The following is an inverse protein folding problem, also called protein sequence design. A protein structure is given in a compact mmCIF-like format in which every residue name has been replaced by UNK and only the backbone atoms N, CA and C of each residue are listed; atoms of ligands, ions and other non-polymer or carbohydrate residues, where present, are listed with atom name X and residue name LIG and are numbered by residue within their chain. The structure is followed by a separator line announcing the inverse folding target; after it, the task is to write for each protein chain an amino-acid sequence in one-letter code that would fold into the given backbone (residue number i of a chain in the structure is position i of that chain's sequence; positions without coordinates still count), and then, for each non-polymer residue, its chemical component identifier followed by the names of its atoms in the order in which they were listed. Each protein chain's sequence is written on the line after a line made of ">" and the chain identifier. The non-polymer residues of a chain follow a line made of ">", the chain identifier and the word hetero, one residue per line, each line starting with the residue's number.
data_IF_267184714647
#
_entry.id   IF_267184714647
#
_cell.length_a   1.000
_cell.length_b   1.000
_cell.length_c   1.000
_cell.angle_alpha   90.00
_cell.angle_beta   90.00
_cell.angle_gamma   90.00
#
_symmetry.space_group_name_H-M   'P 1'
#
loop_
_entity.id
_entity.type
_entity.pdbx_description
1 polymer ?
#
# COMPACT_ATOMS: atom_id res chain seq x y z
N UNK A 1 -7.52 19.00 -34.61
CA UNK A 1 -7.20 18.04 -33.46
C UNK A 1 -8.17 18.23 -32.26
N UNK A 2 -9.30 17.95 -31.67
CA UNK A 2 -9.88 18.42 -30.42
C UNK A 2 -9.66 17.92 -29.75
N UNK A 3 -8.83 18.77 -29.02
CA UNK A 3 -8.45 18.47 -27.86
C UNK A 3 -9.03 18.36 -26.78
N UNK A 4 -9.57 16.97 -26.23
CA UNK A 4 -9.95 16.70 -25.32
C UNK A 4 -9.66 16.77 -23.78
N UNK A 5 -10.50 17.50 -23.15
CA UNK A 5 -10.08 18.48 -22.33
C UNK A 5 -10.07 16.80 -21.08
N UNK A 6 -9.12 16.58 -20.54
CA UNK A 6 -9.38 15.45 -19.38
C UNK A 6 -10.27 16.06 -18.04
N UNK A 7 -10.71 15.65 -18.13
CA UNK A 7 -11.60 15.55 -17.30
C UNK A 7 -11.44 14.29 -16.09
N UNK A 8 -10.91 15.51 -14.79
CA UNK A 8 -10.03 14.88 -13.56
C UNK A 8 -11.54 15.10 -12.43
N UNK A 9 -11.60 14.11 -11.98
CA UNK A 9 -13.00 14.30 -10.76
C UNK A 9 -12.01 14.22 -9.31
N UNK A 10 -11.62 15.08 -8.79
CA UNK A 10 -11.14 15.25 -7.89
C UNK A 10 -11.46 14.12 -6.46
N UNK A 11 -13.00 14.58 -6.17
CA UNK A 11 -13.33 13.64 -5.38
C UNK A 11 -13.06 11.95 -5.36
N UNK A 12 -13.68 11.83 -7.02
CA UNK A 12 -13.12 10.03 -7.18
C UNK A 12 -11.64 9.52 -6.77
N UNK A 13 -10.53 10.45 -7.09
CA UNK A 13 -9.48 10.55 -6.52
C UNK A 13 -9.04 10.19 -5.72
N UNK A 14 -9.75 11.40 -4.43
CA UNK A 14 -9.37 11.03 -3.45
C UNK A 14 -10.08 10.02 -2.83
N UNK A 15 -11.37 9.73 -2.77
CA UNK A 15 -11.93 8.38 -2.52
C UNK A 15 -11.25 6.96 -2.94
N UNK A 16 -10.20 6.55 -4.01
CA UNK A 16 -9.37 6.19 -4.22
C UNK A 16 -8.65 5.88 -3.61
N UNK A 17 -7.64 6.88 -3.44
CA UNK A 17 -6.74 7.15 -2.77
C UNK A 17 -7.22 6.50 -1.06
N UNK A 18 -8.15 7.05 -0.67
CA UNK A 18 -8.45 6.46 1.01
C UNK A 18 -8.59 5.32 0.73
N UNK A 19 -9.24 4.92 -0.18
CA UNK A 19 -9.60 3.03 -0.26
C UNK A 19 -8.21 2.49 -0.40
N UNK A 20 -7.03 3.16 -0.27
CA UNK A 20 -5.57 2.25 -1.07
C UNK A 20 -5.12 2.49 0.73
N UNK A 21 -4.75 4.06 1.29
CA UNK A 21 -3.77 4.49 2.39
C UNK A 21 -5.03 4.78 3.24
N UNK A 22 -4.18 3.53 4.80
CA UNK A 22 -5.20 3.61 5.59
C UNK A 22 -4.20 2.66 6.88
N UNK A 23 -4.46 2.86 8.04
CA UNK A 23 -3.76 2.16 8.89
C UNK A 23 -4.76 1.28 9.56
N UNK A 24 -6.29 0.95 9.48
CA UNK A 24 -7.28 0.74 9.42
C UNK A 24 -8.26 -0.49 8.91
N UNK A 25 -9.00 -0.62 9.37
CA UNK A 25 -10.22 -1.78 8.58
C UNK A 25 -10.70 -0.90 7.39
N UNK A 26 -10.93 -1.40 6.57
CA UNK A 26 -11.57 -0.64 4.83
C UNK A 26 -10.47 -0.12 4.41
N UNK A 27 -9.45 0.00 4.65
CA UNK A 27 -7.68 0.27 3.23
C UNK A 27 -6.86 -0.88 3.13
N UNK A 28 -6.96 -1.11 1.61
CA UNK A 28 -6.31 -2.04 1.00
C UNK A 28 -5.00 -1.99 2.12
N UNK A 29 -4.11 -0.94 2.18
CA UNK A 29 -2.72 -0.93 3.21
C UNK A 29 -2.99 -1.46 4.55
N UNK A 30 -3.82 -1.04 4.96
CA UNK A 30 -4.13 -1.48 6.45
C UNK A 30 -4.76 -3.46 6.28
N UNK A 31 -5.78 -3.40 5.59
CA UNK A 31 -5.76 -4.97 5.68
C UNK A 31 -4.53 -6.15 5.53
N UNK A 32 -3.74 -5.48 4.07
CA UNK A 32 -2.62 -6.48 3.92
C UNK A 32 -1.81 -6.03 4.96
N UNK A 33 -1.47 -5.00 6.25
CA UNK A 33 -0.38 -4.84 7.01
C UNK A 33 -1.38 -5.80 8.22
N UNK A 34 -2.40 -6.29 8.25
CA UNK A 34 -3.07 -7.08 9.36
C UNK A 34 -2.81 -7.99 9.14
N UNK A 35 -3.30 -8.58 7.99
CA UNK A 35 -2.77 -9.95 7.50
C UNK A 35 -1.45 -10.60 7.34
N UNK A 36 -0.36 -9.52 7.55
CA UNK A 36 0.74 -10.24 7.60
C UNK A 36 1.78 -10.13 9.08
N UNK A 37 0.35 -9.14 9.40
CA UNK A 37 1.05 -8.91 11.10
C UNK A 37 0.87 -10.23 12.09
N UNK A 38 -0.90 -10.70 11.32
CA UNK A 38 -1.46 -11.76 12.07
C UNK A 38 -0.40 -13.13 11.56
N UNK A 39 0.32 -13.49 10.54
CA UNK A 39 1.08 -14.35 9.50
C UNK A 39 2.21 -14.02 10.94
N UNK A 40 2.90 -12.83 10.99
CA UNK A 40 3.83 -13.13 11.18
C UNK A 40 4.04 -13.82 13.31
N UNK A 41 2.79 -13.11 13.51
CA UNK A 41 2.54 -13.77 15.02
C UNK A 41 1.98 -14.39 14.85
N UNK A 42 1.37 -15.35 14.51
CA UNK A 42 1.57 -16.63 14.14
C UNK A 42 2.38 -17.69 13.96
N UNK A 43 3.31 -16.98 13.44
CA UNK A 43 4.82 -17.98 12.85
C UNK A 43 5.50 -18.06 14.52
N UNK A 44 5.55 -17.20 14.47
CA UNK A 44 6.55 -16.51 16.05
C UNK A 44 5.79 -17.87 17.02
N UNK A 45 4.38 -18.06 17.31
CA UNK A 45 4.21 -18.60 18.47
C UNK A 45 3.94 -19.97 18.28
N UNK A 46 4.52 -20.29 16.94
CA UNK A 46 4.75 -21.88 16.70
C UNK A 46 5.38 -22.81 17.35
N UNK A 47 6.22 -22.31 18.07
CA UNK A 47 7.02 -23.13 18.82
C UNK A 47 8.60 -23.55 17.97
N UNK A 48 9.11 -24.47 19.04
CA UNK A 48 11.02 -25.13 18.56
C UNK A 48 10.42 -25.81 17.10
N UNK A 49 10.97 -25.45 16.31
CA UNK A 49 11.32 -26.21 14.71
C UNK A 49 11.20 -27.41 14.93
N UNK A 50 10.09 -28.24 13.68
CA UNK A 50 9.49 -29.43 13.36
C UNK A 50 10.36 -30.48 12.74
N UNK A 51 11.54 -29.37 12.21
CA UNK A 51 11.62 -30.28 10.82
C UNK A 51 13.12 -30.84 10.52
N UNK A 52 13.40 -31.28 12.32
CA UNK A 52 14.62 -32.00 12.87
C UNK A 52 16.03 -31.32 12.55
N UNK A 53 16.68 -32.07 13.48
CA UNK A 53 18.46 -31.22 13.05
C UNK A 53 19.57 -32.09 12.06
N UNK A 54 18.43 -33.16 11.13
CA UNK A 54 19.28 -34.00 10.42
C UNK A 54 19.54 -33.54 9.09
N UNK A 55 20.66 -33.51 8.29
CA UNK A 55 20.87 -33.15 7.07
C UNK A 55 19.58 -32.24 5.95
N UNK A 56 18.34 -33.35 6.35
CA UNK A 56 17.37 -32.95 5.40
C UNK A 56 16.57 -31.55 6.09
N UNK A 57 16.16 -32.07 7.62
CA UNK A 57 15.75 -30.69 8.56
C UNK A 57 16.53 -29.27 8.27
N UNK A 58 17.47 -29.40 7.82
CA UNK A 58 18.92 -28.48 7.65
C UNK A 58 18.69 -28.06 6.34
N UNK A 59 18.53 -28.88 5.20
CA UNK A 59 18.73 -28.14 4.01
C UNK A 59 17.19 -27.19 3.53
N UNK A 60 15.88 -28.23 4.24
CA UNK A 60 14.31 -27.37 4.15
C UNK A 60 14.79 -26.35 4.88
N UNK A 61 15.24 -26.19 6.08
CA UNK A 61 15.06 -24.98 6.80
C UNK A 61 16.02 -23.64 6.21
N UNK A 62 17.09 -23.89 6.73
CA UNK A 62 18.60 -23.22 6.41
C UNK A 62 18.80 -23.39 4.78
N UNK A 63 18.77 -24.04 4.17
CA UNK A 63 19.25 -23.85 2.63
C UNK A 63 18.99 -22.19 2.02
N UNK A 64 19.42 -21.90 1.33
CA UNK A 64 19.05 -20.74 0.60
C UNK A 64 17.96 -20.19 0.16
N UNK A 65 17.42 -20.35 -0.61
CA UNK A 65 15.82 -20.91 -0.92
C UNK A 65 14.88 -22.11 0.47
N UNK A 66 15.41 -22.26 1.46
CA UNK A 66 15.04 -23.03 2.52
C UNK A 66 13.94 -22.22 2.98
N UNK A 67 12.66 -22.96 4.09
CA UNK A 67 11.75 -22.41 4.32
C UNK A 67 11.76 -20.82 5.13
N UNK A 68 12.73 -20.79 6.00
CA UNK A 68 13.18 -19.96 7.20
C UNK A 68 13.40 -18.18 5.81
N UNK A 69 14.55 -18.22 4.44
CA UNK A 69 14.91 -17.47 3.79
C UNK A 69 13.40 -16.95 3.12
N UNK A 70 12.37 -18.08 2.30
CA UNK A 70 11.57 -17.66 1.71
C UNK A 70 10.25 -17.22 3.02
N UNK A 71 9.95 -17.54 4.04
CA UNK A 71 9.25 -16.99 5.14
C UNK A 71 9.81 -15.73 5.76
N UNK A 72 10.89 -14.94 5.58
CA UNK A 72 11.53 -13.71 5.70
C UNK A 72 10.96 -12.80 4.95
N UNK A 73 11.40 -13.62 3.21
CA UNK A 73 10.46 -12.76 2.17
C UNK A 73 9.35 -12.22 1.80
N UNK A 74 9.11 -13.80 2.57
CA UNK A 74 7.23 -13.28 2.51
C UNK A 74 6.91 -12.14 3.12
N UNK A 75 6.96 -11.91 4.28
CA UNK A 75 6.69 -11.42 5.76
C UNK A 75 7.41 -9.62 5.11
N UNK A 76 8.93 -10.04 4.81
CA UNK A 76 9.32 -8.46 4.38
C UNK A 76 8.50 -7.98 3.30
N UNK A 77 8.39 -8.55 2.23
CA UNK A 77 7.69 -8.17 0.80
C UNK A 77 6.12 -8.16 1.10
N UNK A 78 5.31 -8.45 1.89
CA UNK A 78 4.63 -8.00 2.19
C UNK A 78 4.39 -6.86 3.36
N UNK A 79 5.23 -6.58 3.94
CA UNK A 79 5.07 -5.10 4.50
C UNK A 79 5.94 -4.06 3.99
N UNK A 80 6.26 -4.02 3.09
CA UNK A 80 7.16 -3.16 1.94
C UNK A 80 5.59 -3.03 1.01
N UNK A 81 4.85 -3.92 0.40
CA UNK A 81 4.18 -4.05 -0.40
C UNK A 81 2.61 -3.22 0.04
N UNK A 82 2.39 -3.36 1.68
CA UNK A 82 1.48 -2.64 2.20
C UNK A 82 2.06 -1.07 2.59
N UNK A 83 2.69 -1.09 2.62
CA UNK A 83 3.83 0.50 2.44
C UNK A 83 3.29 1.21 1.15
N UNK A 84 3.90 0.17 0.27
CA UNK A 84 4.23 0.56 -1.44
C UNK A 84 2.31 1.69 -1.80
N UNK A 85 1.34 0.57 -1.33
CA UNK A 85 -0.07 0.96 -1.27
C UNK A 85 -0.70 2.42 -0.57
N UNK A 86 -0.45 2.05 0.42
CA UNK A 86 -0.18 3.43 1.28
C UNK A 86 0.18 4.79 0.52
N UNK A 87 1.71 4.65 0.24
CA UNK A 87 2.34 5.46 -0.85
C UNK A 87 1.69 5.89 -1.81
N UNK A 88 1.08 5.06 -2.74
CA UNK A 88 0.05 5.35 -4.08
C UNK A 88 -0.95 6.17 -2.99
N UNK A 89 -1.80 5.57 -2.30
CA UNK A 89 -2.90 6.01 -1.73
C UNK A 89 -2.84 8.10 -1.25
N UNK A 90 -1.75 7.95 -0.81
CA UNK A 90 -1.81 9.29 -0.23
C UNK A 90 -1.22 9.87 -1.90
N UNK A 91 -0.33 9.57 -2.54
CA UNK A 91 -0.03 10.15 -3.68
C UNK A 91 -1.41 10.58 -4.35
N UNK A 92 -2.29 9.70 -4.51
CA UNK A 92 -3.81 10.34 -5.28
C UNK A 92 -4.22 11.21 -4.31
N UNK A 93 -4.21 11.07 -3.03
CA UNK A 93 -5.08 12.30 -2.40
C UNK A 93 -4.64 13.77 -2.49
N UNK A 94 -2.55 13.86 -2.86
CA UNK A 94 -2.11 15.03 -2.58
C UNK A 94 -2.82 15.38 -3.87
N UNK A 95 -2.66 14.47 -5.10
CA UNK A 95 -3.44 15.30 -6.70
C UNK A 95 -4.64 15.35 -6.62
N UNK A 96 -5.49 14.90 -5.44
CA UNK A 96 -6.98 15.66 -5.82
C UNK A 96 -7.00 16.84 -5.25
N UNK A 97 -5.98 17.29 -4.09
CA UNK A 97 -5.94 17.88 -3.43
C UNK A 97 -5.50 19.59 -4.36
N UNK A 98 -4.25 19.14 -5.15
CA UNK A 98 -3.82 20.17 -5.97
C UNK A 98 -5.13 20.23 -7.21
N UNK A 99 -5.58 19.62 -7.73
CA UNK A 99 -6.12 19.83 -8.90
C UNK A 99 -7.50 20.80 -8.08
N UNK A 100 -8.07 20.87 -7.11
CA UNK A 100 -9.23 21.09 -6.38
C UNK A 100 -8.43 22.75 -6.24
N UNK A 101 -7.51 22.69 -5.47
CA UNK A 101 -6.34 24.24 -5.35
C UNK A 101 -6.59 25.01 -6.55
N UNK A 102 -6.12 24.33 -7.95
CA UNK A 102 -5.92 24.74 -9.01
C UNK A 102 -6.76 25.25 -10.15
N UNK A 103 -8.03 24.57 -9.48
CA UNK A 103 -9.55 25.16 -9.79
C UNK A 103 -9.95 26.03 -9.43
N UNK A 104 -9.94 26.34 -7.77
CA UNK A 104 -10.41 27.28 -6.87
C UNK A 104 -9.42 28.78 -7.54
N UNK A 105 -8.14 28.55 -7.66
CA UNK A 105 -7.57 30.06 -7.99
C UNK A 105 -7.92 30.28 -9.14
N UNK A 106 -8.26 29.38 -10.19
CA UNK A 106 -8.72 30.07 -11.93
C UNK A 106 -9.58 30.36 -11.64
N UNK A 107 -10.99 29.92 -10.89
CA UNK A 107 -12.03 30.58 -10.65
C UNK A 107 -12.21 32.19 -10.07
N UNK A 108 -11.11 32.43 -9.22
CA UNK A 108 -11.36 33.26 -8.32
C UNK A 108 -10.66 34.42 -9.91
N UNK A 109 -9.45 34.36 -10.08
CA UNK A 109 -8.64 35.10 -11.04
C UNK A 109 -9.95 35.44 -12.66
N UNK A 110 -10.65 34.38 -12.35
CA UNK A 110 -11.89 34.82 -13.85
C UNK A 110 -12.91 35.95 -13.12
N UNK A 111 -12.86 35.77 -11.87
CA UNK A 111 -14.24 36.63 -11.04
C UNK A 111 -13.42 38.08 -10.99
N UNK A 112 -12.24 38.40 -10.69
CA UNK A 112 -11.44 39.44 -10.60
C UNK A 112 -11.48 40.46 -11.95
N UNK A 113 -11.18 39.58 -13.14
CA UNK A 113 -10.97 40.07 -14.53
C UNK A 113 -12.73 40.63 -15.40
N UNK A 114 -13.77 40.18 -14.32
CA UNK A 114 -15.06 40.63 -15.03
C UNK A 114 -15.79 41.60 -13.90
N UNK A 115 -15.02 42.22 -12.76
CA UNK A 115 -15.69 43.09 -12.00
C UNK A 115 -14.59 44.37 -12.37
#
# INVERSE_FOLDING_TARGET
>A
MTSGAIVVYPDRLADAGRRLSGSGTGSAQGELAAIVGDLTTRLDNYGSQTWGDDSYGKKFADGHDGYLAARDNLLTGGTEMAAAIGSVGRGLIAAAGNFTDNEASGRDRFRNLRG
#
